data_IF_870571161371
#
_entry.id   IF_870571161371
#
_cell.length_a   1.000
_cell.length_b   1.000
_cell.length_c   1.000
_cell.angle_alpha   90.00
_cell.angle_beta   90.00
_cell.angle_gamma   90.00
#
_symmetry.space_group_name_H-M   'P 1'
#
loop_
_entity.id
_entity.type
_entity.pdbx_description
1 polymer ?
#
# COMPACT_ATOMS: atom_id res chain seq x y z
N UNK A 1 -4.28 -20.69 -3.94
CA UNK A 1 -3.83 -19.71 -3.00
C UNK A 1 -2.70 -20.15 -2.46
N UNK A 2 -2.12 -18.49 -2.07
CA UNK A 2 -0.63 -18.52 -1.53
C UNK A 2 -1.03 -18.71 -0.21
N UNK A 3 0.11 -19.64 0.80
CA UNK A 3 0.07 -19.68 2.07
C UNK A 3 1.05 -18.29 2.52
N UNK A 4 0.51 -18.13 3.52
CA UNK A 4 1.30 -16.94 4.34
C UNK A 4 2.76 -17.11 4.43
N UNK A 5 3.29 -18.51 4.72
CA UNK A 5 4.93 -18.57 4.88
C UNK A 5 5.20 -18.40 3.19
N UNK A 6 4.57 -19.08 2.53
CA UNK A 6 5.29 -18.62 1.17
C UNK A 6 5.20 -17.04 0.76
N UNK A 7 4.43 -16.42 1.25
CA UNK A 7 3.76 -14.81 0.59
C UNK A 7 5.13 -14.33 1.75
N UNK A 8 5.56 -14.59 3.05
CA UNK A 8 6.83 -14.22 3.79
C UNK A 8 8.09 -14.29 2.79
N UNK A 9 8.62 -15.62 2.22
CA UNK A 9 9.47 -16.36 1.82
C UNK A 9 10.06 -15.26 0.34
N UNK A 10 8.40 -15.11 -0.35
CA UNK A 10 8.97 -14.43 -1.51
C UNK A 10 8.95 -13.01 -1.53
N UNK A 11 8.35 -12.24 -0.20
CA UNK A 11 8.91 -11.00 -0.01
C UNK A 11 10.10 -11.06 0.51
N UNK A 12 10.43 -11.82 1.67
CA UNK A 12 12.08 -11.95 1.96
C UNK A 12 12.80 -11.74 0.71
N UNK A 13 12.68 -12.72 0.07
CA UNK A 13 13.74 -12.84 -1.20
C UNK A 13 13.84 -11.68 -2.24
N UNK A 14 12.54 -10.88 -2.15
CA UNK A 14 12.43 -10.04 -3.30
C UNK A 14 13.50 -8.72 -2.74
N UNK A 15 12.96 -8.47 -1.30
CA UNK A 15 13.87 -7.47 -0.30
C UNK A 15 15.30 -7.60 -0.47
N UNK A 16 16.07 -8.77 -0.11
CA UNK A 16 17.41 -9.93 -0.30
C UNK A 16 18.03 -9.33 -1.47
N UNK A 17 17.26 -9.42 -2.88
CA UNK A 17 17.50 -9.39 -4.09
C UNK A 17 17.81 -7.76 -4.08
N UNK A 18 16.96 -6.85 -3.61
CA UNK A 18 17.51 -5.57 -3.87
C UNK A 18 18.37 -4.71 -2.30
N UNK A 19 19.27 -5.54 -1.85
CA UNK A 19 20.02 -4.78 -0.95
C UNK A 19 19.40 -4.26 0.21
N UNK A 20 17.43 -4.81 0.78
CA UNK A 20 17.06 -4.21 1.86
C UNK A 20 17.28 -4.83 3.00
N UNK A 21 17.95 -5.05 3.86
CA UNK A 21 18.34 -5.60 5.35
C UNK A 21 16.51 -5.77 5.94
N UNK A 22 16.28 -6.50 6.27
CA UNK A 22 14.97 -7.41 7.02
C UNK A 22 14.55 -7.94 8.46
N UNK A 23 14.43 -7.48 9.46
CA UNK A 23 14.17 -8.57 10.08
C UNK A 23 13.01 -10.09 9.74
N UNK A 24 14.14 -11.00 9.77
CA UNK A 24 13.68 -12.70 9.62
C UNK A 24 12.36 -13.11 10.43
N UNK A 25 11.82 -13.04 12.11
CA UNK A 25 11.61 -12.95 12.19
C UNK A 25 10.18 -12.35 12.58
N UNK A 26 9.99 -11.07 11.69
CA UNK A 26 8.61 -10.48 11.59
C UNK A 26 7.88 -11.86 11.72
N UNK A 27 6.63 -11.59 12.18
CA UNK A 27 5.10 -12.70 12.32
C UNK A 27 4.87 -12.54 10.82
N UNK A 28 4.20 -13.88 10.45
CA UNK A 28 2.95 -13.96 9.49
C UNK A 28 1.96 -12.76 9.43
N UNK A 29 1.40 -12.35 8.16
CA UNK A 29 0.49 -11.99 7.81
C UNK A 29 -1.07 -12.90 7.98
N UNK A 30 -2.41 -12.00 8.13
CA UNK A 30 -3.02 -13.36 8.08
C UNK A 30 -3.05 -14.20 6.75
N UNK A 31 -4.15 -15.15 6.24
CA UNK A 31 -4.15 -15.60 4.92
C UNK A 31 -5.30 -15.34 4.62
N UNK A 32 -5.68 -15.63 3.46
CA UNK A 32 -6.83 -15.10 2.13
C UNK A 32 -8.12 -15.25 2.55
N UNK A 33 -8.24 -16.41 3.34
CA UNK A 33 -9.58 -17.17 4.11
C UNK A 33 -9.93 -16.22 5.28
N UNK A 34 -9.15 -15.32 6.09
CA UNK A 34 -9.64 -14.61 7.31
C UNK A 34 -9.35 -13.51 7.14
N UNK A 35 -9.28 -12.80 6.34
CA UNK A 35 -9.67 -11.13 5.80
C UNK A 35 -10.76 -10.80 4.70
N UNK A 36 -11.49 -9.93 4.83
CA UNK A 36 -12.62 -9.41 4.30
C UNK A 36 -11.98 -8.19 3.50
N UNK A 37 -12.34 -8.24 1.99
CA UNK A 37 -11.78 -7.00 1.65
C UNK A 37 -13.10 -6.08 1.35
N UNK A 38 -12.70 -4.63 1.61
CA UNK A 38 -13.09 -3.68 1.13
C UNK A 38 -14.37 -3.74 0.06
N UNK A 39 -15.18 -3.08 -0.54
CA UNK A 39 -16.47 -3.55 -1.29
C UNK A 39 -15.70 -2.39 -2.60
N UNK A 40 -15.93 -2.52 -3.57
CA UNK A 40 -15.71 -1.52 -4.75
C UNK A 40 -16.52 0.05 -4.68
N UNK A 41 -17.62 -0.35 -4.05
CA UNK A 41 -18.11 1.06 -3.72
C UNK A 41 -17.05 2.32 -2.45
N UNK A 42 -17.07 1.54 -1.14
CA UNK A 42 -15.94 2.09 -0.71
C UNK A 42 -14.96 2.41 -0.79
N UNK A 43 -14.29 1.62 -1.87
CA UNK A 43 -12.78 1.75 -2.15
C UNK A 43 -12.94 3.25 -3.08
N UNK A 44 -14.20 2.93 -4.29
CA UNK A 44 -14.34 4.09 -4.34
C UNK A 44 -14.87 6.01 -3.82
N UNK A 45 -15.81 5.64 -3.43
CA UNK A 45 -15.62 6.48 -1.89
C UNK A 45 -14.26 7.36 -1.29
N UNK A 46 -13.61 6.35 -1.01
CA UNK A 46 -11.94 6.77 -0.50
C UNK A 46 -11.17 7.68 -1.42
N UNK A 47 -11.12 6.60 -2.76
CA UNK A 47 -10.43 7.46 -3.83
C UNK A 47 -11.26 8.90 -4.28
N UNK A 48 -12.42 9.33 -3.98
CA UNK A 48 -12.90 10.61 -4.31
C UNK A 48 -12.27 11.31 -3.23
N UNK A 49 -12.31 10.78 -1.75
CA UNK A 49 -12.23 11.65 -0.39
C UNK A 49 -10.55 11.77 -0.98
N UNK A 50 -9.60 10.76 -1.00
CA UNK A 50 -8.47 11.40 -1.23
C UNK A 50 -8.22 12.67 -2.70
N UNK A 51 -8.75 12.08 -3.83
CA UNK A 51 -8.62 13.12 -4.78
C UNK A 51 -8.55 15.01 -3.93
N UNK A 52 -10.53 14.60 -3.17
CA UNK A 52 -10.25 16.16 -3.10
C UNK A 52 -9.51 16.14 -2.23
N UNK A 53 -8.53 15.43 -1.16
CA UNK A 53 -7.80 16.14 -0.35
C UNK A 53 -6.45 16.31 -0.98
N UNK A 54 -5.88 15.95 -2.06
CA UNK A 54 -5.01 16.16 -3.11
C UNK A 54 -4.67 17.77 -3.18
N UNK A 55 -5.56 18.29 -3.56
CA UNK A 55 -5.01 19.75 -3.87
C UNK A 55 -4.86 20.74 -2.14
N UNK A 56 -4.86 20.15 -1.44
CA UNK A 56 -4.32 20.11 -0.03
C UNK A 56 -3.05 20.51 0.23
N UNK A 57 -2.26 21.28 1.08
CA UNK A 57 -0.58 20.96 1.17
C UNK A 57 -0.57 19.59 2.15
N UNK A 58 -1.21 18.93 2.67
CA UNK A 58 -1.15 17.84 3.68
C UNK A 58 -1.71 16.69 2.82
N UNK A 59 -1.63 16.76 1.30
CA UNK A 59 -2.54 15.33 0.64
C UNK A 59 -1.43 14.22 0.48
N UNK A 60 -1.83 12.93 0.66
CA UNK A 60 -1.09 12.03 0.73
C UNK A 60 -1.09 11.56 -0.85
N UNK A 61 -0.32 11.97 -1.99
CA UNK A 61 -0.71 11.30 -3.24
C UNK A 61 -0.20 9.76 -3.44
N UNK A 62 0.20 9.31 -2.06
CA UNK A 62 0.97 8.04 -2.29
C UNK A 62 -0.24 6.95 -2.12
N UNK A 63 -1.05 7.60 -0.96
CA UNK A 63 -2.26 6.29 -0.79
C UNK A 63 -3.40 6.71 -1.99
N UNK A 64 -3.62 7.28 -2.75
CA UNK A 64 -4.50 7.74 -3.65
C UNK A 64 -3.73 6.50 -4.46
N UNK A 65 -2.56 6.64 -5.09
CA UNK A 65 -1.63 6.35 -6.08
C UNK A 65 -1.83 4.70 -5.75
N UNK A 66 -1.64 4.37 -4.29
CA UNK A 66 -1.68 2.57 -3.92
C UNK A 66 -3.05 2.43 -4.58
N UNK A 67 -4.38 3.16 -4.01
CA UNK A 67 -5.15 2.56 -4.06
C UNK A 67 -5.88 2.65 -5.17
N UNK A 68 -5.50 3.92 -6.50
CA UNK A 68 -5.82 3.49 -8.09
C UNK A 68 -5.28 2.57 -8.67
N UNK A 69 -4.17 1.72 -8.20
CA UNK A 69 -3.65 0.63 -8.71
C UNK A 69 -4.75 -0.34 -8.13
N UNK A 70 -4.85 -0.20 -7.16
CA UNK A 70 -5.53 -1.35 -6.42
C UNK A 70 -6.92 -1.68 -6.91
N UNK A 71 -7.53 -0.62 -7.55
CA UNK A 71 -8.90 -0.29 -8.16
C UNK A 71 -8.53 -0.63 -9.31
N UNK A 72 -7.80 -1.25 -10.05
CA UNK A 72 -7.56 -1.82 -11.52
C UNK A 72 -7.10 -0.59 -12.02
N UNK A 73 -7.27 0.84 -11.82
CA UNK A 73 -7.61 2.45 -12.85
C UNK A 73 -6.17 2.38 -13.43
N UNK A 74 -4.51 1.89 -12.36
CA UNK A 74 -3.29 1.95 -12.98
C UNK A 74 -2.83 0.38 -12.77
N UNK A 75 -2.44 -0.08 -13.79
CA UNK A 75 -1.88 -1.38 -14.49
C UNK A 75 -0.32 -1.69 -13.63
N UNK A 76 0.12 -0.55 -13.50
CA UNK A 76 1.23 -0.84 -12.56
C UNK A 76 1.64 0.45 -11.71
N UNK A 77 2.49 0.42 -10.29
CA UNK A 77 3.00 0.71 -9.61
C UNK A 77 4.15 0.90 -8.86
N UNK A 78 5.19 -0.07 -9.86
CA UNK A 78 6.42 0.04 -8.99
C UNK A 78 7.06 -0.25 -7.76
N UNK A 79 7.70 0.68 -7.43
CA UNK A 79 8.70 0.40 -6.08
C UNK A 79 7.91 1.88 -5.28
N UNK A 80 7.73 2.25 -3.88
CA UNK A 80 7.16 3.23 -2.77
C UNK A 80 8.64 4.06 -2.71
N UNK A 81 9.09 4.63 -3.81
CA UNK A 81 10.53 5.19 -3.81
C UNK A 81 10.21 6.33 -4.35
N UNK A 82 9.00 7.25 -4.33
CA UNK A 82 8.55 9.04 -4.21
C UNK A 82 9.33 9.13 -5.50
N UNK A 83 10.01 8.25 -6.52
CA UNK A 83 10.21 9.13 -7.58
C UNK A 83 8.91 8.48 -8.61
N UNK A 84 7.79 9.23 -8.99
CA UNK A 84 6.87 9.60 -9.46
C UNK A 84 6.50 10.74 -10.25
N UNK A 85 6.46 10.57 -11.73
CA UNK A 85 5.87 11.76 -12.64
C UNK A 85 4.49 11.81 -12.36
N UNK A 86 4.48 13.32 -12.22
CA UNK A 86 2.93 13.66 -11.20
C UNK A 86 2.03 13.39 -13.04
N UNK A 87 2.57 13.56 -14.09
CA UNK A 87 1.86 13.11 -15.45
C UNK A 87 1.70 11.19 -15.59
N UNK A 88 2.00 10.87 -14.72
CA UNK A 88 1.31 9.12 -14.26
C UNK A 88 0.46 9.35 -13.65
N UNK A 89 -0.38 10.12 -12.23
CA UNK A 89 -1.35 10.34 -11.87
C UNK A 89 -2.37 10.72 -12.47
N UNK A 90 -1.56 11.99 -13.21
CA UNK A 90 -2.83 12.92 -14.58
C UNK A 90 -3.23 12.37 -15.90
N UNK A 91 -3.03 11.09 -16.03
CA UNK A 91 -3.05 10.48 -17.27
C UNK A 91 -3.77 8.94 -16.83
N UNK A 92 -4.26 8.98 -15.77
CA UNK A 92 -4.46 7.66 -14.56
C UNK A 92 -6.52 8.34 -14.86
N UNK A 93 -6.77 8.83 -15.40
CA UNK A 93 -7.95 10.05 -15.87
C UNK A 93 -7.82 11.37 -15.34
N UNK A 94 -8.72 12.03 -16.16
CA UNK A 94 -8.67 13.83 -16.44
C UNK A 94 -9.15 14.19 -14.76
N UNK A 95 -8.93 13.53 -13.59
CA UNK A 95 -9.22 13.33 -12.00
C UNK A 95 -9.89 14.28 -11.56
N UNK A 96 -11.19 14.91 -11.95
CA UNK A 96 -12.03 15.62 -10.71
C UNK A 96 -12.59 14.46 -10.46
N UNK A 97 -13.17 14.48 -8.88
CA UNK A 97 -14.02 13.45 -8.41
C UNK A 97 -15.11 12.66 -9.21
N UNK A 98 -15.45 13.60 -10.64
CA UNK A 98 -16.66 12.78 -11.14
C UNK A 98 -16.41 12.02 -11.94
N UNK A 99 -15.05 12.14 -12.49
CA UNK A 99 -14.94 10.92 -13.39
C UNK A 99 -14.36 9.62 -12.38
N UNK A 100 -13.57 9.86 -11.60
CA UNK A 100 -13.42 8.83 -10.17
C UNK A 100 -14.84 8.07 -10.00
N UNK A 101 -16.23 8.83 -9.71
CA UNK A 101 -17.18 8.41 -9.57
C UNK A 101 -18.36 7.59 -10.46
N UNK A 102 -17.70 7.46 -12.12
CA UNK A 102 -18.33 7.14 -13.25
C UNK A 102 -17.31 5.77 -13.46
N UNK A 103 -15.57 5.84 -13.27
CA UNK A 103 -15.04 4.67 -14.08
C UNK A 103 -15.45 3.32 -13.23
N UNK A 104 -15.24 2.34 -13.81
CA UNK A 104 -15.73 0.48 -13.77
C UNK A 104 -13.69 0.17 -13.07
N UNK A 105 -14.09 0.09 -11.83
CA UNK A 105 -13.58 -0.36 -10.64
C UNK A 105 -13.77 -2.09 -10.42
N UNK A 106 -12.43 -2.70 -10.85
CA UNK A 106 -11.68 -3.66 -10.47
C UNK A 106 -10.86 -4.36 -8.93
N UNK A 107 -11.20 -4.23 -8.30
CA UNK A 107 -10.41 -4.60 -7.24
C UNK A 107 -9.59 -5.63 -7.40
N UNK A 108 -8.16 -5.61 -7.38
CA UNK A 108 -7.28 -6.59 -7.43
C UNK A 108 -7.31 -7.98 -6.55
N UNK A 109 -7.06 -9.05 -6.90
CA UNK A 109 -7.64 -10.01 -5.88
C UNK A 109 -6.65 -10.15 -4.95
N UNK A 110 -7.55 -10.48 -3.74
CA UNK A 110 -6.86 -10.95 -1.84
C UNK A 110 -5.79 -11.58 -2.17
N UNK A 111 -4.73 -12.07 -2.84
CA UNK A 111 -3.69 -12.87 -3.02
C UNK A 111 -2.90 -11.55 -3.52
N UNK A 112 -3.48 -10.94 -4.75
CA UNK A 112 -2.58 -9.55 -5.06
C UNK A 112 -2.46 -8.62 -4.13
N UNK A 113 -3.40 -8.59 -3.20
CA UNK A 113 -2.85 -7.51 -2.31
C UNK A 113 -2.41 -7.87 -0.74
N UNK A 114 -2.98 -8.90 -0.44
CA UNK A 114 -1.96 -10.16 0.85
C UNK A 114 -0.24 -9.90 0.39
N UNK A 115 0.23 -10.26 -1.27
CA UNK A 115 1.30 -9.96 -1.88
C UNK A 115 1.60 -8.61 -1.31
N UNK A 116 1.17 -7.58 -1.49
CA UNK A 116 1.70 -6.28 -1.16
C UNK A 116 1.49 -6.17 0.24
N UNK A 117 0.67 -6.37 0.85
CA UNK A 117 0.60 -6.57 2.69
C UNK A 117 2.03 -7.30 3.11
N UNK A 118 1.74 -8.00 3.15
CA UNK A 118 3.66 -8.60 3.58
C UNK A 118 4.57 -7.85 3.22
N UNK A 119 4.84 -7.68 1.83
CA UNK A 119 5.66 -7.19 1.60
C UNK A 119 5.92 -5.24 1.77
N UNK A 120 4.59 -4.38 1.87
CA UNK A 120 5.02 -3.36 2.76
C UNK A 120 5.15 -3.73 4.30
N UNK A 121 4.45 -4.40 5.61
CA UNK A 121 4.32 -4.54 6.46
C UNK A 121 6.41 -4.88 6.77
N UNK A 122 7.10 -5.86 5.57
CA UNK A 122 8.77 -5.49 5.92
C UNK A 122 9.26 -4.35 5.30
N UNK A 123 8.87 -3.80 4.26
CA UNK A 123 9.44 -2.66 4.01
C UNK A 123 9.31 -1.53 5.09
N UNK A 124 8.36 -1.16 5.99
CA UNK A 124 7.88 -0.58 6.61
C UNK A 124 8.71 -0.90 7.65
N UNK A 125 8.66 -1.69 8.17
CA UNK A 125 9.97 -1.88 9.58
C UNK A 125 11.65 -1.51 9.16
N UNK A 126 11.51 -1.62 7.81
CA UNK A 126 13.03 -1.36 7.32
C UNK A 126 13.28 -0.10 7.15
N UNK A 127 12.48 0.56 6.87
CA UNK A 127 11.90 2.27 6.73
C UNK A 127 12.15 2.49 8.46
N UNK A 128 11.25 2.06 9.24
CA UNK A 128 11.76 2.15 10.65
C UNK A 128 13.15 2.18 11.42
N UNK A 129 13.38 0.99 11.48
CA UNK A 129 14.57 0.53 11.80
C UNK A 129 15.73 1.16 11.48
N UNK A 130 15.56 2.13 10.25
CA UNK A 130 16.91 3.19 9.66
C UNK A 130 16.68 4.37 10.24
N UNK A 131 15.18 4.66 10.47
CA UNK A 131 15.22 5.96 10.86
C UNK A 131 15.45 5.86 12.74
N UNK A 132 15.04 4.62 13.39
CA UNK A 132 15.41 4.53 14.80
C UNK A 132 17.13 4.51 14.62
N UNK A 133 17.66 3.72 14.07
CA UNK A 133 19.31 3.58 13.96
C UNK A 133 20.09 4.89 13.23
N UNK A 134 19.40 5.69 13.19
CA UNK A 134 19.82 7.35 12.53
C UNK A 134 20.52 6.94 11.20
N UNK A 135 19.86 5.80 10.22
CA UNK A 135 21.06 5.39 9.09
C UNK A 135 19.71 5.82 8.02
N UNK A 136 20.63 6.01 6.56
CA UNK A 136 19.73 6.29 5.41
C UNK A 136 18.63 5.09 5.41
N UNK A 137 17.32 5.51 4.73
CA UNK A 137 16.63 4.65 4.08
C UNK A 137 17.16 3.96 3.32
N UNK A 138 17.06 2.21 3.49
CA UNK A 138 17.23 1.09 2.85
C UNK A 138 16.57 1.36 0.64
N UNK A 139 17.47 0.95 -0.39
CA UNK A 139 16.72 0.61 -1.15
C UNK A 139 16.04 2.35 -1.92
N UNK A 140 16.56 3.16 -1.99
CA UNK A 140 16.00 4.50 -2.47
C UNK A 140 14.25 4.41 -1.88
N UNK A 141 13.45 3.96 -0.91
CA UNK A 141 12.52 3.94 -0.57
C UNK A 141 11.93 5.47 -0.46
N UNK A 142 10.94 5.79 -0.31
CA UNK A 142 10.42 6.67 0.29
C UNK A 142 9.70 6.82 1.95
N UNK A 143 10.07 6.90 2.59
CA UNK A 143 9.72 7.02 3.99
C UNK A 143 7.81 6.93 4.10
N UNK A 144 7.68 8.10 3.07
CA UNK A 144 6.46 8.57 3.56
C UNK A 144 5.27 7.54 2.75
N UNK A 145 5.41 7.61 1.39
CA UNK A 145 5.38 6.44 0.36
C UNK A 145 4.95 4.84 1.13
N UNK A 146 5.77 4.57 1.40
CA UNK A 146 5.62 2.84 2.03
C UNK A 146 4.72 3.21 3.19
N UNK A 147 5.06 4.07 4.08
CA UNK A 147 4.06 4.45 5.46
C UNK A 147 2.51 4.67 4.63
N UNK A 148 2.30 5.39 3.78
CA UNK A 148 0.98 5.36 2.36
C UNK A 148 -0.10 4.72 2.29
N UNK A 149 1.44 3.41 1.73
CA UNK A 149 0.75 2.21 1.18
C UNK A 149 1.01 1.42 2.20
N UNK A 150 1.04 1.40 3.15
CA UNK A 150 1.59 0.24 4.09
C UNK A 150 -0.42 0.20 4.94
N UNK A 151 -0.53 1.38 5.17
CA UNK A 151 -2.06 2.28 5.69
C UNK A 151 -3.10 1.73 4.41
N UNK A 152 -2.83 2.32 3.32
CA UNK A 152 -3.91 1.90 2.01
C UNK A 152 -4.54 0.23 2.06
N UNK A 153 -3.05 -0.27 2.11
CA UNK A 153 -3.10 -1.82 2.11
C UNK A 153 -4.01 -2.54 3.04
N UNK A 154 -3.77 -1.92 3.85
CA UNK A 154 -4.13 -2.74 5.35
C UNK A 154 -5.64 -1.87 5.72
N UNK A 155 -5.86 -0.93 5.43
CA UNK A 155 -7.31 -0.45 5.01
C UNK A 155 -8.14 -1.38 4.18
N UNK A 156 -7.58 -1.53 2.68
CA UNK A 156 -7.96 -2.35 1.84
C UNK A 156 -8.81 -4.13 2.43
N UNK A 157 -7.40 -4.26 2.93
CA UNK A 157 -8.04 -5.84 3.27
C UNK A 157 -8.85 -5.77 4.57
N UNK A 158 -9.22 -4.73 5.45
CA UNK A 158 -9.86 -4.80 6.57
C UNK A 158 -8.89 -5.29 8.04
N UNK A 159 -7.77 -5.13 8.23
CA UNK A 159 -6.77 -5.52 8.96
C UNK A 159 -7.14 -5.19 10.52
N UNK A 160 -7.68 -5.90 11.62
CA UNK A 160 -7.59 -5.65 12.36
C UNK A 160 -8.88 -4.79 12.43
N UNK A 161 -10.34 -5.51 11.65
CA UNK A 161 -11.32 -5.32 11.77
C UNK A 161 -11.91 -3.57 11.71
N UNK A 162 -10.06 -2.48 11.61
CA UNK A 162 -10.75 -1.21 11.57
C UNK A 162 -11.25 -0.58 10.43
N UNK A 163 -11.79 0.56 10.63
CA UNK A 163 -13.09 0.62 9.42
C UNK A 163 -12.35 2.49 9.03
N UNK A 164 -11.82 3.04 9.99
CA UNK A 164 -11.56 4.90 10.03
C UNK A 164 -10.27 4.17 9.35
N UNK A 165 -10.07 4.86 8.07
CA UNK A 165 -8.81 5.41 7.38
C UNK A 165 -7.91 5.88 8.23
N UNK A 166 -7.88 6.48 9.09
CA UNK A 166 -7.13 7.86 10.15
C UNK A 166 -6.40 6.56 11.18
N UNK A 167 -7.27 5.61 11.57
CA UNK A 167 -7.18 4.45 12.92
C UNK A 167 -6.39 3.47 12.45
N UNK A 168 -6.08 3.22 10.83
CA UNK A 168 -5.66 1.77 10.30
C UNK A 168 -4.22 1.59 11.24
N UNK A 169 -4.37 0.38 11.64
CA UNK A 169 -2.95 -0.25 12.04
C UNK A 169 -1.48 0.06 11.06
N UNK A 170 -0.26 0.36 11.04
CA UNK A 170 0.54 0.13 10.46
C UNK A 170 2.03 -0.10 11.64
N UNK A 171 1.68 -1.13 12.76
CA UNK A 171 2.47 -1.68 13.52
C UNK A 171 3.56 -2.34 12.87
N UNK A 172 4.82 -2.10 13.21
CA UNK A 172 5.76 -2.90 12.71
C UNK A 172 6.85 -3.66 13.85
N UNK A 173 6.52 -3.16 14.93
CA UNK A 173 6.30 -3.84 16.68
C UNK A 173 5.93 -4.46 17.04
N UNK A 174 5.29 -6.22 16.54
CA UNK A 174 5.55 -6.85 17.77
C UNK A 174 6.33 -7.27 18.37
#
# INVERSE_FOLDING_TARGET
>A
MKSPELRKELSELALHKRGIRINLQLPLIESEDEIVLRSSAEVRQRLIALELLRAAPSGNDEALRFLLWAAGVQPHIGMPDGKHVAADLASAIALDGATLAQCDIKLRTKSVLLDWADLLYRLHWAVRHAQITARAVPGRLDAQAVHAWHQAVNWLIRYEDEDNWDLVSTDTAG
#
